data_IF_544022604267
#
_entry.id   IF_544022604267
#
_cell.length_a   1.000
_cell.length_b   1.000
_cell.length_c   1.000
_cell.angle_alpha   90.00
_cell.angle_beta   90.00
_cell.angle_gamma   90.00
#
_symmetry.space_group_name_H-M   'P 1'
#
loop_
_entity.id
_entity.type
_entity.pdbx_description
1 polymer ?
#
# COMPACT_ATOMS: atom_id res chain seq x y z
N UNK A 1 2.84 13.50 20.56
CA UNK A 1 2.94 12.33 20.42
C UNK A 1 4.16 12.05 19.73
N UNK A 2 4.72 10.72 19.69
CA UNK A 2 6.00 10.48 19.26
C UNK A 2 6.06 10.20 18.07
N UNK A 3 7.21 10.33 17.36
CA UNK A 3 7.14 9.85 15.46
C UNK A 3 6.33 8.49 15.25
N UNK A 4 7.29 7.40 15.99
CA UNK A 4 6.87 6.03 16.03
C UNK A 4 5.11 5.84 16.07
N UNK A 5 4.41 6.47 17.07
CA UNK A 5 2.90 6.35 17.69
C UNK A 5 2.22 7.44 15.79
N UNK A 6 3.00 8.25 15.57
CA UNK A 6 2.62 9.26 14.41
C UNK A 6 2.24 8.18 13.18
N UNK A 7 3.30 7.61 12.61
CA UNK A 7 3.44 6.67 11.84
C UNK A 7 2.48 5.25 11.96
N UNK A 8 2.13 4.90 13.09
CA UNK A 8 1.51 3.86 13.16
C UNK A 8 -0.15 4.22 13.34
N UNK A 9 -0.47 5.34 13.63
CA UNK A 9 -1.47 5.76 13.52
C UNK A 9 -1.55 5.70 11.67
N UNK A 10 -1.17 6.50 11.03
CA UNK A 10 -1.26 6.66 9.65
C UNK A 10 -0.96 5.37 8.96
N UNK A 11 -0.19 4.83 9.00
CA UNK A 11 -0.68 3.17 8.84
C UNK A 11 -1.57 2.52 8.98
N UNK A 12 -2.38 2.73 10.51
CA UNK A 12 -3.69 1.83 10.12
C UNK A 12 -4.79 2.40 9.06
N UNK A 13 -4.80 3.60 9.17
CA UNK A 13 -5.48 4.48 8.09
C UNK A 13 -5.19 3.92 6.73
N UNK A 14 -3.88 3.40 6.25
CA UNK A 14 -3.89 3.12 5.17
C UNK A 14 -3.86 1.71 4.37
N UNK A 15 -3.70 0.97 6.30
CA UNK A 15 -3.83 -0.19 6.11
C UNK A 15 -5.56 -0.58 5.54
N UNK A 16 -6.37 -0.29 6.44
CA UNK A 16 -7.67 -0.24 6.69
C UNK A 16 -8.32 -0.07 5.15
N UNK A 17 -7.63 1.41 4.48
CA UNK A 17 -7.97 1.83 2.75
C UNK A 17 -7.41 0.59 2.25
N UNK A 18 -6.53 -0.21 2.07
CA UNK A 18 -5.93 -0.92 1.82
C UNK A 18 -6.59 -2.40 1.66
N UNK A 19 -7.31 -2.49 2.33
CA UNK A 19 -8.20 -4.12 2.50
C UNK A 19 -9.24 -4.04 1.53
N UNK A 20 -10.08 -2.50 1.52
CA UNK A 20 -11.22 -2.48 0.48
C UNK A 20 -10.57 -1.92 -0.97
N UNK A 21 -11.23 -3.47 -1.82
CA UNK A 21 -10.95 -3.63 -3.12
C UNK A 21 -12.52 -3.15 -3.43
N UNK A 22 -11.97 -1.84 -4.10
CA UNK A 22 -13.48 -1.41 -5.11
C UNK A 22 -13.40 -2.30 -6.10
N UNK A 23 -14.65 -2.64 -6.59
CA UNK A 23 -15.56 -3.29 -8.07
C UNK A 23 -15.78 -2.22 -8.81
N UNK A 24 -15.01 -2.62 -10.01
CA UNK A 24 -14.68 -1.88 -11.28
C UNK A 24 -15.65 -2.95 -12.68
N UNK A 25 -16.30 -2.07 -13.16
CA UNK A 25 -17.19 -2.73 -14.26
C UNK A 25 -17.20 -1.67 -15.47
N UNK A 26 -17.38 -2.44 -16.81
CA UNK A 26 -17.48 -1.97 -17.62
C UNK A 26 -15.84 -1.01 -18.56
N UNK A 27 -16.39 -0.16 -19.28
CA UNK A 27 -14.84 0.07 -20.26
C UNK A 27 -13.72 0.79 -20.29
N UNK A 28 -14.65 1.94 -19.63
CA UNK A 28 -13.84 3.03 -18.91
C UNK A 28 -13.19 2.99 -17.89
N UNK A 29 -13.85 1.46 -17.40
CA UNK A 29 -13.19 0.90 -15.79
C UNK A 29 -12.10 0.37 -15.72
N UNK A 30 -11.06 -0.12 -16.86
CA UNK A 30 -10.04 -0.63 -16.63
C UNK A 30 -9.11 0.41 -16.81
N UNK A 31 -8.88 1.91 -17.39
CA UNK A 31 -8.08 3.08 -16.85
C UNK A 31 -7.94 3.32 -15.28
N UNK A 32 -9.51 3.80 -14.67
CA UNK A 32 -9.73 3.39 -13.04
C UNK A 32 -9.24 2.59 -12.35
N UNK A 33 -9.24 1.29 -12.64
CA UNK A 33 -8.90 0.04 -12.06
C UNK A 33 -6.90 0.26 -11.95
N UNK A 34 -6.68 0.39 -13.30
CA UNK A 34 -5.24 0.65 -13.55
C UNK A 34 -4.69 1.58 -12.58
N UNK A 35 -5.75 2.76 -12.21
CA UNK A 35 -5.35 4.03 -11.68
C UNK A 35 -5.19 4.08 -10.45
N UNK A 36 -6.42 3.45 -9.82
CA UNK A 36 -6.46 2.81 -8.39
C UNK A 36 -5.47 1.46 -7.91
N UNK A 37 -5.26 0.61 -8.63
CA UNK A 37 -4.01 0.00 -8.00
C UNK A 37 -2.54 0.57 -8.03
N UNK A 38 -2.32 1.46 -9.33
CA UNK A 38 -1.03 2.20 -8.84
C UNK A 38 -0.94 3.47 -8.02
N UNK A 39 -2.12 4.18 -7.37
CA UNK A 39 -2.55 4.81 -6.44
C UNK A 39 -2.24 3.92 -5.03
N UNK A 40 -2.65 3.02 -5.11
CA UNK A 40 -2.36 2.00 -3.58
C UNK A 40 -0.99 1.10 -3.63
N UNK A 41 -1.00 0.99 -4.77
CA UNK A 41 0.93 0.72 -5.09
C UNK A 41 1.88 1.76 -3.86
N UNK A 42 1.82 2.91 -4.57
CA UNK A 42 2.58 3.68 -3.90
C UNK A 42 1.88 4.67 -2.15
N UNK A 43 0.64 4.84 -1.89
CA UNK A 43 0.47 4.82 -1.00
C UNK A 43 0.71 3.60 -0.23
N UNK A 44 0.82 2.47 -0.04
CA UNK A 44 1.27 1.34 0.77
C UNK A 44 2.50 0.94 0.84
N UNK A 45 3.44 1.77 -0.32
CA UNK A 45 5.25 1.78 -0.50
C UNK A 45 5.66 2.78 0.91
N UNK A 46 4.85 3.57 0.51
CA UNK A 46 5.04 4.97 1.54
C UNK A 46 4.66 5.26 2.91
N UNK A 47 3.62 4.45 3.16
CA UNK A 47 3.36 3.94 4.31
C UNK A 47 4.20 3.22 5.32
N UNK A 48 4.36 2.25 4.30
CA UNK A 48 5.63 0.80 5.11
C UNK A 48 6.95 1.73 5.33
N UNK A 49 7.62 2.81 4.21
CA UNK A 49 8.81 3.25 4.17
C UNK A 49 8.66 3.76 5.54
N UNK A 50 7.41 4.87 6.25
CA UNK A 50 7.28 5.52 7.59
C UNK A 50 7.65 4.47 8.65
N UNK A 51 6.97 3.61 8.69
CA UNK A 51 7.36 2.37 9.62
C UNK A 51 9.02 1.72 9.60
N UNK A 52 10.08 1.80 8.67
CA UNK A 52 11.00 2.06 9.18
C UNK A 52 12.13 2.39 10.49
N UNK A 53 11.08 3.25 11.30
CA UNK A 53 11.02 3.74 12.59
C UNK A 53 11.40 2.37 13.48
N UNK A 54 10.28 1.03 13.20
CA UNK A 54 10.62 0.29 14.03
C UNK A 54 12.24 -0.41 13.94
N UNK A 55 12.98 -0.04 13.62
CA UNK A 55 14.49 -0.48 13.28
C UNK A 55 15.23 0.05 14.18
N UNK A 56 14.95 1.62 14.65
CA UNK A 56 15.42 2.13 15.44
C UNK A 56 15.54 1.65 17.23
N UNK A 57 17.14 1.51 17.65
CA UNK A 57 17.04 0.89 18.57
C UNK A 57 16.29 1.92 19.84
N UNK A 58 15.80 3.39 20.00
CA UNK A 58 15.53 3.92 20.67
C UNK A 58 13.77 3.62 20.70
N UNK A 59 13.36 3.05 19.82
CA UNK A 59 11.74 2.26 19.97
C UNK A 59 11.91 1.40 20.37
N UNK A 60 13.00 0.28 20.95
CA UNK A 60 12.57 -0.47 21.04
C UNK A 60 11.80 -1.22 22.57
N UNK A 61 11.77 -0.10 23.32
CA UNK A 61 11.03 -0.20 24.28
C UNK A 61 9.50 0.37 24.30
N UNK A 62 9.56 0.47 23.06
CA UNK A 62 7.60 1.83 22.51
C UNK A 62 6.38 0.75 22.62
N UNK A 63 5.44 0.81 23.36
CA UNK A 63 4.31 -0.36 23.33
C UNK A 63 4.17 -0.63 21.79
N UNK A 64 3.65 -0.12 20.72
CA UNK A 64 3.43 0.23 19.39
C UNK A 64 4.62 -0.33 18.49
N UNK A 65 5.61 -0.92 18.92
CA UNK A 65 6.76 -1.54 18.42
C UNK A 65 6.34 -2.66 17.69
N UNK A 66 5.54 -3.36 18.42
CA UNK A 66 5.39 -4.89 17.83
C UNK A 66 3.73 -4.88 16.50
N UNK A 67 3.11 -3.54 17.10
CA UNK A 67 2.00 -3.09 16.13
C UNK A 67 2.77 -2.66 14.56
N UNK A 68 3.77 -1.85 14.90
CA UNK A 68 4.25 -0.86 13.96
C UNK A 68 4.87 -2.06 12.86
N UNK A 69 5.53 -3.13 13.27
CA UNK A 69 6.14 -3.95 12.92
C UNK A 69 5.31 -5.19 12.02
N UNK A 70 4.39 -5.53 12.20
CA UNK A 70 2.81 -6.10 11.58
C UNK A 70 2.44 -4.88 10.48
N UNK A 71 2.13 -3.91 11.03
CA UNK A 71 1.67 -3.38 10.08
C UNK A 71 2.65 -2.99 8.63
N UNK A 72 3.58 -2.71 8.93
CA UNK A 72 5.02 -2.50 8.11
C UNK A 72 4.83 -3.64 7.15
N UNK A 73 4.85 -5.20 7.71
CA UNK A 73 4.84 -6.07 6.61
C UNK A 73 3.23 -6.38 6.21
N UNK A 74 2.63 -5.86 6.60
CA UNK A 74 0.75 -5.80 5.79
C UNK A 74 1.08 -5.14 5.18
N UNK A 75 1.56 -3.58 4.98
CA UNK A 75 1.81 -2.71 4.08
C UNK A 75 2.50 -3.11 2.85
N UNK A 76 3.31 -3.74 2.77
CA UNK A 76 4.67 -3.94 1.98
C UNK A 76 3.49 -5.37 1.12
N UNK A 77 2.87 -6.50 1.86
CA UNK A 77 2.09 -7.55 0.97
C UNK A 77 1.12 -6.55 0.14
N UNK A 78 0.66 -5.49 1.04
CA UNK A 78 -0.51 -4.97 -0.09
C UNK A 78 0.26 -4.08 -1.01
N UNK A 79 1.55 -3.71 -1.11
CA UNK A 79 2.05 -3.04 -1.88
C UNK A 79 2.55 -4.20 -3.31
N UNK A 80 2.86 -4.83 -2.98
CA UNK A 80 3.13 -6.39 -3.74
C UNK A 80 2.00 -6.41 -4.82
N UNK A 81 1.13 -7.18 -4.11
CA UNK A 81 -0.31 -7.15 -4.64
C UNK A 81 -0.81 -6.38 -5.69
N UNK A 82 -0.74 -4.98 -5.06
CA UNK A 82 -1.31 -3.95 -5.89
C UNK A 82 -0.42 -3.78 -7.20
N UNK A 83 0.71 -3.51 -6.92
CA UNK A 83 1.79 -3.28 -7.96
C UNK A 83 1.39 -4.64 -9.07
N UNK A 84 1.87 -5.72 -8.41
CA UNK A 84 1.88 -6.99 -9.37
C UNK A 84 0.29 -6.82 -10.38
N UNK A 85 -0.55 -6.44 -10.14
CA UNK A 85 -1.81 -5.77 -10.61
C UNK A 85 -1.65 -4.66 -11.64
N UNK A 86 -1.40 -3.38 -11.05
CA UNK A 86 -1.06 -2.54 -11.96
C UNK A 86 -0.43 -2.85 -13.21
N UNK A 87 0.90 -3.66 -12.57
CA UNK A 87 1.37 -4.10 -13.77
C UNK A 87 0.89 -4.80 -14.69
N UNK A 88 0.10 -5.91 -14.33
CA UNK A 88 -0.70 -6.87 -15.00
C UNK A 88 -1.62 -6.21 -16.16
N UNK A 89 -2.17 -4.75 -15.81
CA UNK A 89 -3.09 -4.03 -16.12
C UNK A 89 -2.42 -2.89 -17.61
N UNK A 90 -1.61 -2.74 -16.93
CA UNK A 90 -0.27 -2.05 -18.20
C UNK A 90 0.00 -2.66 -19.34
N UNK A 91 0.25 -4.06 -18.51
CA UNK A 91 0.36 -4.47 -19.89
C UNK A 91 -0.44 -5.39 -20.77
N UNK A 92 -1.85 -5.50 -20.57
CA UNK A 92 -2.82 -5.79 -21.08
C UNK A 92 -3.34 -4.57 -22.10
N UNK A 93 -3.22 -3.05 -21.73
CA UNK A 93 -3.35 -1.99 -21.80
C UNK A 93 -2.25 -1.58 -23.09
N UNK A 94 -1.43 -1.90 -23.31
CA UNK A 94 -0.38 -2.19 -24.06
C UNK A 94 -0.53 -2.95 -25.34
N UNK A 95 -0.79 -4.36 -25.34
CA UNK A 95 -1.37 -4.82 -26.20
C UNK A 95 -2.42 -4.59 -27.01
N UNK A 96 -3.58 -3.89 -26.59
CA UNK A 96 -4.51 -3.33 -27.14
C UNK A 96 -4.49 -2.33 -28.08
N UNK A 97 -3.64 -2.03 -28.01
CA UNK A 97 -3.15 -0.49 -28.79
C UNK A 97 -1.93 -0.50 -29.74
N UNK A 98 -1.70 -1.29 -29.75
CA UNK A 98 -0.89 -2.07 -30.87
C UNK A 98 -1.39 -3.09 -32.01
N UNK A 99 -3.08 -2.92 -32.16
CA UNK A 99 -3.81 -3.41 -33.12
C UNK A 99 -4.55 -2.92 -34.14
#
# INVERSE_FOLDING_TARGET
MDALAEAVIAAREMATKARQIPEFKGRLAAEEEERHWGMLASACAGSASRLVLVTQPRFAGHPLLDEGIRLREELQSHFERAHARHTELRRKGIRITFS
#
